data_IF_108964702811
#
_entry.id   IF_108964702811
#
_cell.length_a   1.000
_cell.length_b   1.000
_cell.length_c   1.000
_cell.angle_alpha   90.00
_cell.angle_beta   90.00
_cell.angle_gamma   90.00
#
_symmetry.space_group_name_H-M   'P 1'
#
loop_
_entity.id
_entity.type
_entity.pdbx_description
1 polymer ?
#
# COMPACT_ATOMS: atom_id res chain seq x y z
N UNK A 1 5.02 -13.08 -6.63
CA UNK A 1 4.61 -12.43 -8.03
C UNK A 1 3.48 -11.47 -6.98
N UNK A 2 2.34 -11.86 -6.64
CA UNK A 2 1.04 -11.51 -5.92
C UNK A 2 1.26 -10.52 -4.89
N UNK A 3 2.30 -11.34 -3.88
CA UNK A 3 2.83 -10.38 -2.44
C UNK A 3 3.19 -8.96 -2.93
N UNK A 4 4.37 -9.34 -4.33
CA UNK A 4 4.71 -7.55 -4.11
C UNK A 4 3.75 -6.98 -4.88
N UNK A 5 3.08 -7.13 -5.98
CA UNK A 5 1.99 -6.39 -6.45
C UNK A 5 1.06 -5.76 -5.59
N UNK A 6 0.59 -6.30 -4.37
CA UNK A 6 -0.10 -5.83 -3.82
C UNK A 6 0.60 -4.96 -2.17
N UNK A 7 1.70 -5.14 -1.89
CA UNK A 7 2.44 -4.79 -1.08
C UNK A 7 3.26 -3.24 -1.80
N UNK A 8 3.72 -2.78 -2.84
CA UNK A 8 4.94 -2.39 -3.41
C UNK A 8 6.15 -2.87 -2.98
N UNK A 9 6.65 -3.28 -1.96
CA UNK A 9 7.84 -3.83 -1.34
C UNK A 9 8.80 -4.29 -2.20
N UNK A 10 9.74 -3.57 -2.10
CA UNK A 10 11.41 -3.85 -3.04
C UNK A 10 11.35 -5.37 -3.00
N UNK A 11 12.18 -5.79 -4.04
CA UNK A 11 12.60 -7.38 -4.08
C UNK A 11 13.50 -7.59 -2.98
N UNK A 12 14.45 -6.92 -2.31
CA UNK A 12 15.44 -7.19 -1.43
C UNK A 12 14.75 -7.14 0.02
N UNK A 13 13.75 -6.34 0.09
CA UNK A 13 12.59 -6.65 1.20
C UNK A 13 11.91 -7.58 1.50
N UNK A 14 11.15 -8.38 -0.15
CA UNK A 14 10.36 -9.25 0.14
C UNK A 14 11.64 -11.03 -0.35
N UNK A 15 12.59 -11.43 -0.60
CA UNK A 15 13.26 -12.44 -0.82
C UNK A 15 13.85 -12.17 0.82
N UNK A 16 14.06 -11.19 1.23
CA UNK A 16 14.72 -10.82 2.85
C UNK A 16 13.48 -11.42 3.76
N UNK A 17 12.29 -11.32 3.74
CA UNK A 17 11.10 -11.53 4.22
C UNK A 17 10.78 -12.63 5.42
N UNK A 18 11.19 -12.39 6.57
CA UNK A 18 10.92 -13.54 7.54
C UNK A 18 9.06 -13.00 8.17
N UNK A 19 9.07 -14.94 8.66
CA UNK A 19 7.79 -14.99 9.30
C UNK A 19 7.84 -14.38 10.58
N UNK A 20 8.55 -13.67 11.62
CA UNK A 20 8.99 -12.88 12.53
C UNK A 20 8.31 -11.34 12.31
N UNK A 21 8.39 -11.04 10.86
CA UNK A 21 7.90 -9.74 10.55
C UNK A 21 6.36 -9.23 9.72
N UNK A 22 5.80 -10.58 9.83
CA UNK A 22 4.70 -10.97 9.31
C UNK A 22 3.93 -11.07 10.84
N UNK A 23 2.65 -10.26 10.62
CA UNK A 23 1.47 -9.99 11.67
C UNK A 23 0.15 -10.76 11.48
N UNK A 24 -0.26 -11.54 11.16
CA UNK A 24 -1.35 -11.91 10.29
C UNK A 24 -2.70 -11.37 10.91
N UNK A 25 -2.62 -11.48 12.44
CA UNK A 25 -3.78 -10.69 13.47
C UNK A 25 -3.66 -9.19 12.82
N UNK A 26 -2.64 -8.82 12.96
CA UNK A 26 -2.97 -7.07 12.65
C UNK A 26 -2.79 -6.70 11.17
N UNK A 27 -3.14 -8.08 10.30
CA UNK A 27 -2.93 -7.77 9.20
C UNK A 27 -1.50 -6.83 8.13
N UNK A 28 -0.35 -6.81 8.66
CA UNK A 28 1.01 -6.18 8.05
C UNK A 28 1.46 -7.01 7.89
N UNK A 29 2.54 -5.99 7.37
CA UNK A 29 4.31 -6.66 7.19
C UNK A 29 5.10 -5.28 8.33
N UNK A 30 5.76 -5.69 9.10
CA UNK A 30 6.61 -4.63 9.64
C UNK A 30 8.40 -4.95 9.60
N UNK A 31 8.50 -3.61 8.64
CA UNK A 31 10.40 -3.15 7.85
C UNK A 31 10.60 -2.12 9.21
N UNK A 32 11.46 -2.90 9.47
CA UNK A 32 12.51 -2.58 10.46
C UNK A 32 13.72 -1.20 9.81
N UNK A 33 14.48 -0.44 10.14
CA UNK A 33 15.48 0.09 9.46
C UNK A 33 16.55 -0.47 8.71
N UNK A 34 17.03 -1.40 9.16
CA UNK A 34 17.85 -2.68 8.32
C UNK A 34 17.17 -3.36 7.42
N UNK A 35 15.91 -3.38 7.10
CA UNK A 35 15.73 -4.10 6.06
C UNK A 35 15.04 -2.88 4.92
N UNK A 36 15.46 -2.04 5.35
CA UNK A 36 14.76 -0.62 4.17
C UNK A 36 16.12 -0.23 3.63
N UNK A 37 16.02 0.08 1.97
CA UNK A 37 17.12 0.53 1.65
C UNK A 37 17.57 2.04 2.26
N UNK A 38 16.21 2.64 2.50
CA UNK A 38 16.32 3.90 3.10
C UNK A 38 16.73 4.70 4.39
N UNK A 39 16.69 3.48 5.26
CA UNK A 39 17.05 3.38 6.79
C UNK A 39 15.84 3.86 7.45
N UNK A 40 14.57 3.60 6.74
CA UNK A 40 13.24 4.38 7.80
C UNK A 40 12.57 3.08 8.04
N UNK A 41 11.85 3.18 9.11
CA UNK A 41 10.95 1.58 9.59
C UNK A 41 9.79 1.85 8.71
N UNK A 42 8.84 0.85 8.27
CA UNK A 42 7.59 1.30 7.80
C UNK A 42 6.87 0.06 8.37
N UNK A 43 5.38 0.19 8.11
CA UNK A 43 4.35 -0.97 8.42
C UNK A 43 3.68 -0.99 7.03
N UNK A 44 3.32 -2.38 6.59
CA UNK A 44 2.51 -2.45 5.41
C UNK A 44 1.48 -2.96 5.73
N UNK A 45 0.50 -2.53 5.72
CA UNK A 45 -1.13 -2.79 5.29
C UNK A 45 -1.70 -4.09 4.58
N UNK A 46 -1.65 -5.11 4.90
CA UNK A 46 -2.13 -5.85 3.79
C UNK A 46 -4.07 -5.88 3.66
N UNK A 47 -3.74 -5.73 2.24
CA UNK A 47 -5.16 -6.30 1.31
C UNK A 47 -5.19 -7.32 1.57
N UNK A 48 -6.60 -8.42 1.01
CA UNK A 48 -7.35 -9.52 1.17
C UNK A 48 -5.66 -10.26 0.02
N UNK A 49 -5.69 -9.77 -1.17
CA UNK A 49 -4.90 -10.60 -2.35
C UNK A 49 -3.27 -10.92 -1.61
N UNK A 50 -2.83 -9.42 -0.84
CA UNK A 50 -1.33 -9.85 -0.05
C UNK A 50 -1.55 -10.61 0.99
N UNK A 51 -2.70 -10.78 1.98
CA UNK A 51 -2.77 -11.80 2.83
C UNK A 51 -2.86 -13.32 2.64
N UNK A 52 -4.42 -13.30 1.54
CA UNK A 52 -3.90 -14.71 0.85
C UNK A 52 -2.71 -14.89 0.52
N UNK A 53 -1.60 -14.30 -0.35
CA UNK A 53 -0.71 -14.68 -0.78
C UNK A 53 0.53 -15.52 0.61
N UNK A 54 0.30 -14.61 1.15
CA UNK A 54 0.98 -15.01 2.86
C UNK A 54 0.64 -16.51 3.30
N UNK A 55 -0.95 -16.41 3.53
CA UNK A 55 -1.26 -17.54 4.38
C UNK A 55 -1.13 -18.72 3.15
N UNK A 56 -1.08 -18.62 2.20
CA UNK A 56 -0.59 -19.58 1.31
C UNK A 56 0.80 -20.40 1.21
N UNK A 57 1.55 -19.12 1.66
CA UNK A 57 3.05 -19.54 2.01
C UNK A 57 3.45 -20.01 3.42
N UNK A 58 2.42 -20.00 4.26
CA UNK A 58 2.27 -20.50 5.32
C UNK A 58 1.67 -21.53 5.55
N UNK A 59 0.78 -22.05 4.80
CA UNK A 59 0.90 -23.52 4.54
C UNK A 59 1.49 -24.40 3.55
N UNK A 60 2.36 -23.58 2.90
CA UNK A 60 3.37 -23.98 1.95
C UNK A 60 4.31 -24.63 2.90
N UNK A 61 5.05 -24.04 3.79
CA UNK A 61 6.09 -23.87 4.47
C UNK A 61 5.38 -25.12 5.85
N UNK A 62 4.26 -25.27 6.33
CA UNK A 62 3.54 -25.94 7.65
C UNK A 62 3.96 -27.45 7.12
N UNK A 63 3.74 -27.61 5.67
CA UNK A 63 3.64 -28.81 4.85
C UNK A 63 5.33 -29.26 4.60
N UNK A 64 6.05 -28.87 3.92
CA UNK A 64 7.41 -28.90 3.97
C UNK A 64 8.64 -28.74 4.48
N UNK A 65 8.59 -27.63 4.83
CA UNK A 65 10.07 -26.88 5.85
C UNK A 65 9.50 -26.15 7.21
N UNK A 66 8.67 -26.80 8.03
CA UNK A 66 8.16 -25.93 9.53
C UNK A 66 9.41 -25.23 9.90
N UNK A 67 10.08 -25.52 9.83
CA UNK A 67 11.45 -25.07 10.77
C UNK A 67 11.76 -23.48 9.60
N UNK A 68 11.49 -23.43 8.80
CA UNK A 68 12.03 -22.47 7.88
C UNK A 68 11.73 -20.54 8.30
N UNK A 69 12.60 -19.91 8.33
CA UNK A 69 12.06 -18.76 9.18
C UNK A 69 11.69 -17.60 8.08
N UNK A 70 12.34 -18.15 7.35
CA UNK A 70 11.88 -17.27 5.57
C UNK A 70 10.62 -17.09 5.27
N UNK A 71 9.63 -16.49 4.12
CA UNK A 71 8.34 -16.50 3.60
C UNK A 71 8.72 -17.00 2.52
N UNK A 72 9.67 -16.72 1.84
CA UNK A 72 10.19 -17.33 0.48
C UNK A 72 11.50 -18.34 0.44
N UNK A 73 11.00 -19.80 0.61
CA UNK A 73 12.05 -20.73 0.41
C UNK A 73 11.52 -22.24 -0.70
N UNK A 74 12.44 -22.52 -0.97
CA UNK A 74 12.55 -23.84 -1.95
C UNK A 74 11.79 -25.02 -0.92
N UNK A 75 11.68 -26.35 -1.70
CA UNK A 75 11.01 -27.49 -0.40
C UNK A 75 11.97 -28.06 0.22
N UNK A 76 13.28 -27.72 0.36
CA UNK A 76 14.43 -27.64 1.38
C UNK A 76 14.36 -26.75 2.50
N UNK A 77 13.45 -25.81 2.27
CA UNK A 77 13.53 -24.36 3.02
C UNK A 77 14.44 -23.87 3.05
N UNK A 78 15.13 -23.60 2.03
CA UNK A 78 16.56 -22.68 2.42
C UNK A 78 15.93 -21.34 1.15
N UNK A 79 16.19 -20.55 1.32
CA UNK A 79 15.94 -19.15 1.10
C UNK A 79 15.98 -19.07 -0.22
N UNK A 80 14.77 -18.34 -1.57
CA UNK A 80 14.97 -17.87 -2.58
C UNK A 80 15.63 -16.93 -2.53
N UNK A 81 17.02 -16.77 -3.24
CA UNK A 81 17.98 -15.85 -3.02
C UNK A 81 17.67 -15.12 -4.77
N UNK A 82 16.90 -15.33 -4.90
CA UNK A 82 16.63 -14.90 -6.85
C UNK A 82 15.24 -15.38 -7.65
N UNK A 83 14.28 -14.22 -7.96
CA UNK A 83 13.31 -14.97 -8.85
C UNK A 83 13.31 -13.90 -10.34
N UNK A 84 14.49 -14.12 -10.89
CA UNK A 84 14.69 -13.98 -12.04
C UNK A 84 13.60 -14.67 -12.69
N UNK A 85 14.37 -15.58 -12.89
CA UNK A 85 13.64 -16.98 -14.50
C UNK A 85 12.16 -17.02 -13.85
N UNK A 86 11.88 -16.87 -12.27
CA UNK A 86 10.13 -17.43 -12.40
C UNK A 86 9.48 -16.12 -12.93
N UNK A 87 9.83 -15.26 -12.68
CA UNK A 87 9.54 -13.59 -13.26
C UNK A 87 9.35 -13.97 -14.52
N UNK A 88 10.49 -14.30 -15.31
CA UNK A 88 10.66 -14.17 -16.60
C UNK A 88 9.54 -15.18 -17.32
N UNK A 89 9.46 -16.27 -16.48
CA UNK A 89 8.38 -17.33 -17.01
C UNK A 89 7.47 -16.77 -17.26
N UNK A 90 6.93 -16.37 -15.76
CA UNK A 90 5.33 -16.05 -15.29
C UNK A 90 5.28 -14.38 -16.97
N UNK A 91 5.73 -13.72 -17.22
CA UNK A 91 5.55 -13.10 -18.39
C UNK A 91 5.71 -13.31 -19.85
N UNK A 92 6.27 -14.43 -19.68
CA UNK A 92 6.76 -15.06 -21.26
C UNK A 92 4.97 -15.96 -20.95
N UNK A 93 4.65 -16.44 -20.08
CA UNK A 93 3.16 -17.50 -19.98
C UNK A 93 1.85 -16.12 -20.27
N UNK A 94 2.10 -14.86 -19.88
CA UNK A 94 0.81 -14.27 -20.21
C UNK A 94 1.69 -13.15 -21.37
N UNK A 95 2.22 -13.44 -22.07
CA UNK A 95 2.77 -12.61 -23.31
C UNK A 95 2.89 -11.38 -22.80
N UNK A 96 3.68 -10.97 -21.75
CA UNK A 96 4.03 -9.76 -21.18
C UNK A 96 5.81 -9.58 -21.33
N UNK A 97 5.92 -8.29 -22.35
CA UNK A 97 7.13 -7.99 -22.95
C UNK A 97 7.57 -6.87 -21.95
N UNK A 98 9.16 -6.41 -21.83
CA UNK A 98 9.83 -5.74 -21.23
C UNK A 98 9.24 -5.22 -20.06
N UNK A 99 8.98 -6.42 -18.96
CA UNK A 99 8.19 -5.94 -17.71
C UNK A 99 9.20 -6.73 -16.88
N UNK A 100 9.48 -6.16 -15.83
CA UNK A 100 10.61 -5.99 -14.92
C UNK A 100 10.26 -6.07 -13.55
N UNK A 101 11.09 -6.65 -12.27
CA UNK A 101 10.01 -7.10 -11.23
C UNK A 101 9.96 -5.54 -10.49
N UNK A 102 10.81 -4.54 -11.12
CA UNK A 102 10.66 -3.44 -9.91
C UNK A 102 9.08 -3.00 -10.57
N UNK A 103 8.74 -3.27 -11.49
CA UNK A 103 7.36 -2.57 -12.41
C UNK A 103 6.32 -3.16 -12.06
N UNK A 104 6.07 -4.01 -10.40
CA UNK A 104 5.65 -4.23 -10.29
C UNK A 104 5.16 -3.31 -8.98
N UNK A 105 6.25 -2.99 -8.55
CA UNK A 105 5.97 -1.74 -7.32
C UNK A 105 5.70 -0.33 -8.38
N UNK A 106 5.97 0.29 -9.41
CA UNK A 106 5.40 1.14 -9.65
C UNK A 106 4.13 0.63 -10.32
N UNK A 107 3.84 -0.25 -10.59
CA UNK A 107 2.21 -0.77 -10.50
C UNK A 107 1.39 -0.45 -9.39
N UNK A 108 1.93 -1.00 -8.58
CA UNK A 108 1.29 -0.39 -6.95
C UNK A 108 0.81 0.97 -6.95
N UNK A 109 2.15 1.54 -6.90
CA UNK A 109 1.93 3.15 -6.71
C UNK A 109 0.58 3.60 -7.61
N UNK A 110 0.72 3.18 -8.89
CA UNK A 110 0.00 3.95 -10.12
C UNK A 110 -1.65 3.33 -10.01
N UNK A 111 -1.89 2.10 -9.57
CA UNK A 111 -3.00 2.03 -8.61
C UNK A 111 -3.88 2.95 -7.62
N UNK A 112 -2.78 2.95 -6.59
CA UNK A 112 -3.40 3.70 -5.33
C UNK A 112 -3.41 5.03 -6.12
N UNK A 113 -2.64 5.80 -6.79
CA UNK A 113 -2.53 7.23 -7.02
C UNK A 113 -3.90 7.51 -7.97
N UNK A 114 -4.46 6.10 -8.79
CA UNK A 114 -5.47 6.50 -9.60
C UNK A 114 -6.66 6.19 -8.87
N UNK A 115 -6.76 5.32 -7.91
CA UNK A 115 -7.60 5.44 -6.98
C UNK A 115 -7.81 6.35 -6.60
N UNK A 116 -7.38 7.49 -6.67
CA UNK A 116 -7.17 9.07 -5.35
C UNK A 116 -6.47 8.97 -4.32
N UNK A 117 -5.60 7.98 -4.23
CA UNK A 117 -4.44 8.04 -2.67
C UNK A 117 -3.44 9.14 -3.29
N UNK A 118 -3.47 10.38 -1.86
CA UNK A 118 -2.95 10.90 -1.58
C UNK A 118 -1.18 10.74 -2.19
N UNK A 119 -0.36 11.36 -2.63
CA UNK A 119 1.13 10.90 -3.24
C UNK A 119 1.99 10.85 -1.87
N UNK A 120 1.52 11.63 -0.67
CA UNK A 120 2.08 11.54 0.43
C UNK A 120 1.91 9.93 1.26
N UNK A 121 0.65 9.57 0.95
CA UNK A 121 0.46 8.03 1.49
C UNK A 121 1.29 7.00 1.04
N UNK A 122 0.80 7.15 -0.56
CA UNK A 122 1.56 6.40 -1.29
C UNK A 122 3.40 6.17 -1.17
N UNK A 123 4.01 7.20 -0.83
CA UNK A 123 5.26 7.38 -0.55
C UNK A 123 5.38 6.82 0.58
N UNK A 124 4.57 7.18 1.95
CA UNK A 124 5.38 6.54 2.80
C UNK A 124 4.78 4.38 2.89
N UNK A 125 3.87 3.86 2.15
CA UNK A 125 3.82 2.88 2.14
C UNK A 125 4.76 2.27 0.88
N UNK A 126 5.47 2.86 0.14
CA UNK A 126 6.68 2.79 -0.75
C UNK A 126 8.24 3.03 0.25
N UNK A 127 8.25 3.79 1.54
CA UNK A 127 9.08 4.28 1.92
C UNK A 127 10.49 4.53 1.35
N UNK A 128 9.63 5.63 0.20
CA UNK A 128 10.25 6.91 -0.62
C UNK A 128 10.90 7.79 0.42
N UNK A 129 12.13 8.23 0.21
CA UNK A 129 13.09 9.25 1.59
C UNK A 129 12.62 10.92 1.16
N UNK A 130 11.96 10.88 -0.22
CA UNK A 130 10.91 12.10 -0.36
C UNK A 130 10.17 12.09 -0.80
N UNK A 131 9.08 12.59 -1.03
CA UNK A 131 7.04 12.69 -1.90
C UNK A 131 7.80 12.83 -3.77
N UNK A 132 9.01 13.63 -3.88
CA UNK A 132 9.24 13.91 -5.35
C UNK A 132 9.64 12.34 -5.83
N UNK A 133 10.54 11.44 -5.44
CA UNK A 133 10.46 10.25 -5.83
C UNK A 133 9.01 9.64 -6.16
N UNK A 134 7.93 10.22 -5.62
CA UNK A 134 6.42 9.50 -6.10
C UNK A 134 5.75 10.51 -6.97
N UNK A 135 6.20 12.07 -7.27
CA UNK A 135 5.98 12.57 -8.14
C UNK A 135 5.30 12.17 -9.57
N UNK A 136 6.36 11.42 -9.67
CA UNK A 136 6.40 10.50 -11.52
C UNK A 136 5.02 10.10 -11.26
N UNK A 137 4.37 9.67 -10.35
CA UNK A 137 2.93 9.28 -11.01
C UNK A 137 1.99 9.85 -10.57
N UNK A 138 1.88 11.40 -10.14
CA UNK A 138 1.19 12.57 -10.00
C UNK A 138 0.34 12.39 -10.75
N UNK A 139 0.25 12.40 -12.65
CA UNK A 139 -0.35 12.45 -13.51
C UNK A 139 -1.55 11.38 -13.79
N UNK A 140 -1.56 10.36 -12.60
CA UNK A 140 -2.52 9.22 -12.85
C UNK A 140 -3.44 9.91 -11.21
N UNK A 141 -3.44 10.70 -11.22
CA UNK A 141 -4.85 10.96 -9.91
C UNK A 141 -5.57 11.91 -10.29
N UNK A 142 -6.96 11.69 -9.84
CA UNK A 142 -8.03 12.04 -10.49
C UNK A 142 -8.35 13.39 -10.63
N UNK A 143 -8.41 13.93 -11.52
CA UNK A 143 -8.47 15.46 -12.17
C UNK A 143 -9.95 15.55 -12.04
N UNK A 144 -9.81 16.74 -10.83
CA UNK A 144 -11.06 17.89 -10.01
C UNK A 144 -10.76 18.43 -9.13
N UNK A 145 -10.31 19.22 -9.10
CA UNK A 145 -9.78 20.78 -8.69
C UNK A 145 -11.08 21.07 -8.34
N UNK A 146 -12.23 20.92 -9.33
CA UNK A 146 -13.54 22.02 -9.02
C UNK A 146 -13.96 21.16 -8.01
N UNK A 147 -13.85 20.10 -7.71
CA UNK A 147 -14.55 19.33 -6.85
C UNK A 147 -13.72 19.34 -5.38
N UNK A 148 -12.20 19.46 -5.65
CA UNK A 148 -12.00 19.44 -4.63
C UNK A 148 -12.16 21.04 -3.45
N UNK A 149 -12.31 22.26 -4.45
CA UNK A 149 -13.14 23.67 -4.06
C UNK A 149 -14.16 23.49 -3.62
N UNK A 150 -15.05 22.64 -4.24
CA UNK A 150 -16.41 22.21 -3.75
C UNK A 150 -16.87 22.20 -2.56
N UNK A 151 -15.77 21.26 -1.82
CA UNK A 151 -15.62 20.77 -0.61
C UNK A 151 -15.77 21.92 0.19
N UNK A 152 -15.40 23.15 0.11
CA UNK A 152 -15.33 24.33 1.23
C UNK A 152 -17.10 24.99 0.85
N UNK A 153 -17.40 24.59 0.01
CA UNK A 153 -19.02 24.96 0.01
C UNK A 153 -19.92 24.85 1.46
N UNK A 154 -19.73 23.59 2.17
CA UNK A 154 -20.52 23.19 3.01
C UNK A 154 -19.61 23.84 4.18
N UNK A 155 -18.75 24.70 4.22
CA UNK A 155 -18.09 25.45 5.12
C UNK A 155 -18.83 26.90 5.46
N UNK A 156 -19.73 27.32 4.28
CA UNK A 156 -20.57 28.27 4.13
C UNK A 156 -21.72 28.50 5.13
N UNK A 157 -22.52 27.05 5.35
CA UNK A 157 -23.98 26.95 5.71
C UNK A 157 -23.89 26.88 6.79
N UNK A 158 -22.56 26.77 7.71
CA UNK A 158 -22.58 26.13 8.88
C UNK A 158 -22.49 27.54 10.15
N UNK A 159 -23.25 29.00 9.73
CA UNK A 159 -22.59 30.18 10.20
C UNK A 159 -23.91 31.29 10.36
N UNK A 160 -25.19 30.53 10.19
CA UNK A 160 -26.40 31.75 10.60
C UNK A 160 -27.70 30.84 11.26
N UNK A 161 -27.63 30.33 12.50
CA UNK A 161 -29.01 29.96 12.92
C UNK A 161 -29.67 31.73 13.39
N UNK A 162 -30.01 32.38 13.08
CA UNK A 162 -30.88 33.50 13.48
C UNK A 162 -31.36 33.45 14.53
N UNK A 163 -31.53 33.57 15.36
CA UNK A 163 -31.51 33.66 16.97
C UNK A 163 -32.59 35.51 17.24
N UNK A 164 -33.40 35.81 16.14
CA UNK A 164 -33.93 36.69 16.16
C UNK A 164 -35.52 36.91 16.79
N UNK A 165 -35.63 36.34 17.72
CA UNK A 165 -36.77 36.46 18.49
C UNK A 165 -37.42 37.25 19.56
N UNK A 166 -37.46 38.58 19.08
CA UNK A 166 -38.03 39.79 19.93
C UNK A 166 -39.13 40.13 19.43
N UNK A 167 -40.53 39.74 19.92
CA UNK A 167 -41.61 40.60 20.48
C UNK A 167 -41.86 41.21 21.20
N UNK A 168 -41.74 42.10 21.97
CA UNK A 168 -42.14 43.09 22.93
C UNK A 168 -42.90 43.53 22.46
N UNK A 169 -44.17 43.39 23.37
CA UNK A 169 -45.15 44.55 24.46
C UNK A 169 -46.53 44.48 23.42
N UNK A 170 -47.34 43.93 24.08
CA UNK A 170 -48.85 44.80 24.23
C UNK A 170 -49.11 44.97 25.76
N UNK A 171 -49.44 46.08 25.88
CA UNK A 171 -49.92 46.93 26.93
C UNK A 171 -51.81 46.72 27.45
N UNK A 172 -52.12 46.34 28.75
CA UNK A 172 -53.29 46.62 29.27
C UNK A 172 -54.44 47.65 27.98
N UNK A 173 -55.65 46.88 28.01
CA UNK A 173 -56.86 48.05 28.81
C UNK A 173 -57.64 46.67 29.40
#
# INVERSE_FOLDING_TARGET
>A
MRLALFTGCRRGELLGLEWSRVDLHRNVIRLQAQHTKSGAPRVIPLCNEARAALIGRQRFRASHCPDAPFVFVNYEGVRIGSIKRSFSTACRRTGISDFRIHDLRHTFASWLVTEGVPLLEVSRLLGHSTVKMTERYAHLAPDSLESAVSLLDHRSHSGHTDKGQKRRGVVSH
#
